data_IF_698457459422
#
_entry.id   IF_698457459422
#
_cell.length_a   1.000
_cell.length_b   1.000
_cell.length_c   1.000
_cell.angle_alpha   90.00
_cell.angle_beta   90.00
_cell.angle_gamma   90.00
#
_symmetry.space_group_name_H-M   'P 1'
#
loop_
_entity.id
_entity.type
_entity.pdbx_description
1 polymer ?
#
# COMPACT_ATOMS: atom_id res chain seq x y z
N UNK A 1 29.51 0.52 26.46
CA UNK A 1 28.28 -0.53 27.67
C UNK A 1 26.94 0.75 27.41
N UNK A 2 25.79 0.50 26.35
CA UNK A 2 24.60 1.61 26.85
C UNK A 2 24.31 1.31 28.13
N UNK A 3 23.97 2.65 28.96
CA UNK A 3 23.27 2.44 30.33
C UNK A 3 22.02 1.80 30.75
N UNK A 4 22.05 0.64 31.52
CA UNK A 4 21.14 0.05 31.92
C UNK A 4 19.50 0.44 32.25
N UNK A 5 20.19 1.76 32.51
CA UNK A 5 18.89 2.65 33.70
C UNK A 5 17.78 3.37 32.26
N UNK A 6 17.84 3.52 31.38
CA UNK A 6 17.56 4.63 30.56
C UNK A 6 16.11 3.82 29.65
N UNK A 7 16.24 2.47 29.81
CA UNK A 7 15.23 1.24 28.72
C UNK A 7 14.08 1.22 30.07
N UNK A 8 14.78 0.80 31.12
CA UNK A 8 13.38 0.39 32.13
C UNK A 8 12.25 1.29 32.23
N UNK A 9 12.17 2.83 32.42
CA UNK A 9 11.62 3.61 32.71
C UNK A 9 10.43 4.27 31.30
N UNK A 10 11.16 3.76 29.69
CA UNK A 10 10.22 3.75 29.24
C UNK A 10 9.52 2.47 28.56
N UNK A 11 9.54 1.23 29.12
CA UNK A 11 9.10 0.09 28.76
C UNK A 11 7.36 0.31 28.87
N UNK A 12 6.58 0.79 30.20
CA UNK A 12 5.55 1.02 30.08
C UNK A 12 4.89 1.83 28.64
N UNK A 13 5.60 2.69 28.47
CA UNK A 13 5.52 3.60 27.16
C UNK A 13 5.23 2.67 26.06
N UNK A 14 6.18 2.05 25.83
CA UNK A 14 6.41 1.31 24.27
C UNK A 14 5.51 -0.52 24.35
N UNK A 15 4.91 -0.78 26.21
CA UNK A 15 3.51 -1.28 25.66
C UNK A 15 2.42 -0.64 25.10
N UNK A 16 2.29 0.42 25.84
CA UNK A 16 0.96 1.23 25.21
C UNK A 16 1.40 1.62 23.89
N UNK A 17 2.06 1.49 22.99
CA UNK A 17 2.58 1.80 21.91
C UNK A 17 2.36 0.39 20.88
N UNK A 18 3.11 -0.58 21.48
CA UNK A 18 2.84 -2.00 20.40
C UNK A 18 1.33 -2.63 20.32
N UNK A 19 0.85 -2.19 21.88
CA UNK A 19 -0.83 -2.80 21.92
C UNK A 19 -2.02 -1.48 20.73
N UNK A 20 -1.38 -0.49 20.55
CA UNK A 20 -1.94 0.00 19.55
C UNK A 20 -2.49 -0.37 18.10
N UNK A 21 -3.63 -0.62 17.60
CA UNK A 21 -3.81 -1.16 16.34
C UNK A 21 -3.30 -0.18 15.20
N UNK A 22 -3.41 0.86 15.17
CA UNK A 22 -2.86 1.97 14.27
C UNK A 22 -1.34 2.04 14.04
N UNK A 23 -0.31 1.73 14.58
CA UNK A 23 0.71 1.38 14.84
C UNK A 23 1.48 1.23 13.57
N UNK A 24 2.40 1.87 12.94
CA UNK A 24 3.03 1.53 11.70
C UNK A 24 4.18 0.03 12.43
N UNK A 25 3.89 -0.77 11.17
CA UNK A 25 4.44 -2.59 11.38
C UNK A 25 6.11 -2.30 12.16
N UNK A 26 6.77 -1.57 11.06
CA UNK A 26 7.91 -1.66 11.59
C UNK A 26 8.32 -1.10 13.02
N UNK A 27 7.31 0.07 13.41
CA UNK A 27 7.38 0.22 15.08
C UNK A 27 6.70 -0.43 15.99
N UNK A 28 5.68 -1.44 15.52
CA UNK A 28 5.41 -2.15 16.39
C UNK A 28 6.54 -3.73 16.80
N UNK A 29 6.91 -4.17 15.58
CA UNK A 29 8.07 -4.67 15.94
C UNK A 29 9.36 -5.11 16.12
N UNK A 30 9.81 -3.30 16.10
CA UNK A 30 10.93 -3.02 17.10
C UNK A 30 10.54 -2.75 18.66
N UNK A 31 9.18 -2.41 18.60
CA UNK A 31 8.97 -1.84 20.27
C UNK A 31 8.96 -3.34 20.74
N UNK A 32 8.14 -4.39 20.11
CA UNK A 32 8.36 -6.01 20.36
C UNK A 32 9.71 -6.49 20.56
N UNK A 33 10.66 -6.36 19.83
CA UNK A 33 11.94 -6.43 20.21
C UNK A 33 12.97 -5.59 21.71
N UNK A 34 12.62 -4.53 21.76
CA UNK A 34 13.13 -4.13 22.88
C UNK A 34 11.89 -4.59 24.36
N UNK A 35 11.28 -5.06 24.25
CA UNK A 35 10.30 -5.80 25.30
C UNK A 35 10.33 -6.91 25.53
N UNK A 36 11.53 -8.32 24.45
CA UNK A 36 11.95 -9.53 24.25
C UNK A 36 10.43 -9.96 24.39
N UNK A 37 9.42 -9.51 23.75
CA UNK A 37 7.98 -10.67 23.31
C UNK A 37 8.41 -11.51 22.20
N UNK A 38 8.90 -12.77 22.13
CA UNK A 38 8.90 -13.69 20.97
C UNK A 38 8.12 -13.08 20.20
N UNK A 39 7.98 -12.69 18.85
CA UNK A 39 6.95 -12.60 18.13
C UNK A 39 6.87 -14.20 16.96
N UNK A 40 5.27 -14.66 17.44
CA UNK A 40 5.29 -16.15 17.04
C UNK A 40 5.82 -15.86 15.76
N UNK A 41 6.28 -16.83 15.01
CA UNK A 41 6.66 -16.77 13.49
C UNK A 41 5.73 -16.62 12.24
N UNK A 42 5.21 -15.54 11.99
CA UNK A 42 4.41 -15.13 10.73
C UNK A 42 3.97 -15.90 10.13
N UNK A 43 3.38 -16.53 9.24
CA UNK A 43 2.77 -17.64 8.45
C UNK A 43 3.73 -17.30 7.05
N UNK A 44 4.79 -17.82 6.34
CA UNK A 44 5.39 -17.37 4.98
C UNK A 44 3.93 -17.28 3.80
N UNK A 45 3.69 -15.89 3.53
CA UNK A 45 2.76 -15.28 2.41
C UNK A 45 2.52 -16.69 1.46
N UNK A 46 1.53 -17.01 1.12
CA UNK A 46 1.55 -18.22 0.69
C UNK A 46 2.04 -18.02 -0.90
N UNK A 47 3.32 -19.05 -1.04
CA UNK A 47 3.76 -19.41 -2.43
C UNK A 47 2.73 -19.73 -3.25
N UNK A 48 1.92 -19.27 -3.75
CA UNK A 48 1.14 -19.48 -4.97
C UNK A 48 1.77 -19.46 -5.62
N UNK A 49 3.16 -20.20 -5.94
CA UNK A 49 3.75 -19.79 -7.75
C UNK A 49 3.21 -20.23 -8.98
N UNK A 50 1.78 -19.85 -9.14
CA UNK A 50 0.87 -19.79 -10.40
C UNK A 50 1.44 -18.69 -11.09
N UNK A 51 2.80 -18.84 -12.01
CA UNK A 51 3.17 -18.18 -12.84
C UNK A 51 2.58 -17.79 -14.35
N UNK A 52 1.53 -16.27 -13.97
CA UNK A 52 0.52 -16.40 -14.60
C UNK A 52 1.38 -15.77 -15.88
N UNK A 53 0.67 -15.45 -17.36
CA UNK A 53 1.50 -14.77 -18.56
C UNK A 53 1.14 -13.05 -18.56
N UNK A 54 1.84 -12.49 -18.79
CA UNK A 54 2.51 -11.35 -18.52
C UNK A 54 1.37 -10.53 -19.48
N UNK A 55 0.87 -9.26 -18.76
CA UNK A 55 -0.55 -8.63 -19.28
C UNK A 55 -0.25 -7.89 -20.74
N UNK A 56 0.88 -7.43 -20.56
CA UNK A 56 1.51 -6.30 -21.82
C UNK A 56 2.13 -7.26 -22.76
N UNK A 57 2.43 -8.46 -22.66
CA UNK A 57 3.06 -9.18 -23.53
C UNK A 57 1.79 -10.05 -24.45
N UNK A 58 1.46 -9.94 -25.95
CA UNK A 58 1.08 -10.23 -26.98
C UNK A 58 1.44 -12.15 -26.91
N UNK A 59 0.19 -12.89 -27.24
CA UNK A 59 0.31 -14.12 -27.16
C UNK A 59 1.85 -14.81 -28.03
N UNK A 60 2.18 -14.58 -29.21
CA UNK A 60 3.56 -14.83 -29.12
C UNK A 60 4.79 -14.31 -28.50
N UNK A 61 5.03 -14.09 -27.42
CA UNK A 61 6.52 -13.85 -26.71
C UNK A 61 6.67 -15.18 -25.13
N UNK A 62 5.20 -15.58 -24.78
CA UNK A 62 5.41 -16.29 -23.58
C UNK A 62 6.52 -16.02 -22.68
N UNK A 63 6.40 -14.91 -22.14
CA UNK A 63 7.13 -14.56 -21.06
C UNK A 63 7.07 -14.34 -19.59
N UNK A 64 7.31 -15.57 -19.17
CA UNK A 64 6.77 -16.18 -17.31
C UNK A 64 7.84 -14.53 -17.06
N UNK A 65 6.31 -14.22 -16.29
CA UNK A 65 6.61 -12.44 -15.28
C UNK A 65 6.84 -13.05 -14.18
N UNK A 66 7.66 -12.30 -13.41
CA UNK A 66 8.83 -12.87 -11.80
C UNK A 66 7.85 -11.78 -10.84
N UNK A 67 7.06 -10.69 -11.37
CA UNK A 67 6.12 -9.62 -10.25
C UNK A 67 4.82 -9.80 -10.85
N UNK A 68 3.81 -9.89 -9.95
CA UNK A 68 2.89 -9.25 -9.71
C UNK A 68 2.52 -7.95 -9.22
N UNK A 69 1.78 -6.95 -9.96
CA UNK A 69 1.42 -6.18 -9.50
C UNK A 69 0.50 -6.07 -8.02
N UNK A 70 1.21 -5.10 -7.02
CA UNK A 70 -0.15 -5.23 -6.12
C UNK A 70 -0.88 -4.22 -5.79
N UNK A 71 -0.99 -3.52 -6.70
CA UNK A 71 -2.15 -2.55 -7.19
C UNK A 71 -3.64 -3.26 -8.05
N UNK A 72 -2.96 -4.11 -8.87
CA UNK A 72 -3.98 -4.10 -9.69
C UNK A 72 -3.96 -5.57 -10.11
N UNK A 73 -3.37 -6.48 -9.53
CA UNK A 73 -2.92 -8.26 -9.62
C UNK A 73 -2.79 -8.78 -10.90
N UNK A 74 -2.35 -8.08 -12.08
CA UNK A 74 -1.51 -8.44 -13.14
C UNK A 74 -0.17 -8.84 -12.93
N UNK A 75 0.10 -9.43 -13.67
CA UNK A 75 1.71 -10.05 -14.12
C UNK A 75 2.18 -9.19 -15.24
N UNK A 76 3.56 -9.12 -14.75
CA UNK A 76 4.35 -8.12 -15.56
C UNK A 76 5.61 -8.93 -15.83
N UNK A 77 6.11 -9.09 -17.15
CA UNK A 77 7.52 -8.89 -17.29
C UNK A 77 8.43 -8.00 -16.86
N UNK A 78 9.94 -8.31 -16.27
CA UNK A 78 11.01 -7.30 -16.49
C UNK A 78 10.96 -6.32 -17.32
N UNK A 79 10.64 -6.30 -18.65
CA UNK A 79 10.98 -4.98 -19.60
C UNK A 79 9.31 -4.48 -19.19
N UNK A 80 8.42 -5.27 -19.39
CA UNK A 80 7.22 -4.11 -19.24
C UNK A 80 6.96 -3.43 -17.36
N UNK A 81 8.04 -4.01 -16.81
CA UNK A 81 7.61 -3.40 -15.24
C UNK A 81 7.97 -1.66 -14.93
N UNK A 82 8.68 -0.97 -15.95
CA UNK A 82 9.05 0.28 -16.09
C UNK A 82 7.70 1.05 -16.47
N UNK A 83 7.16 0.31 -17.84
CA UNK A 83 6.10 1.51 -18.35
C UNK A 83 4.94 0.92 -17.64
N UNK A 84 4.65 -0.06 -16.84
CA UNK A 84 3.28 -0.71 -16.34
C UNK A 84 3.21 0.23 -15.25
N UNK A 85 4.10 0.69 -14.45
CA UNK A 85 4.12 1.57 -13.01
C UNK A 85 3.44 2.85 -13.76
N UNK A 86 3.75 3.11 -15.18
CA UNK A 86 3.18 4.91 -15.23
C UNK A 86 1.84 4.63 -15.78
N UNK A 87 1.49 3.40 -16.65
CA UNK A 87 0.10 2.93 -16.93
C UNK A 87 -1.22 2.94 -15.85
N UNK A 88 -0.66 2.35 -14.99
CA UNK A 88 -1.57 1.76 -13.50
C UNK A 88 -1.79 3.23 -13.00
N UNK A 89 -0.85 4.22 -13.26
CA UNK A 89 -0.66 5.57 -12.49
C UNK A 89 -1.84 6.51 -13.36
N UNK A 90 -1.41 6.69 -14.51
CA UNK A 90 -2.74 7.31 -14.99
C UNK A 90 -4.11 6.52 -14.94
N UNK A 91 -4.38 5.19 -14.97
CA UNK A 91 -5.66 5.03 -14.99
C UNK A 91 -6.46 4.72 -14.21
N UNK A 92 -5.45 5.40 -12.92
CA UNK A 92 -5.97 5.40 -11.40
C UNK A 92 -6.43 6.71 -10.96
N UNK A 93 -5.54 7.57 -11.61
CA UNK A 93 -5.79 9.06 -11.61
C UNK A 93 -6.86 9.57 -12.09
N UNK A 94 -6.90 9.79 -13.47
CA UNK A 94 -8.14 10.13 -14.20
C UNK A 94 -9.52 9.78 -13.81
N UNK A 95 -9.83 8.50 -13.42
CA UNK A 95 -11.29 8.87 -12.64
C UNK A 95 -11.86 9.39 -11.75
N UNK A 96 -10.57 10.01 -10.69
CA UNK A 96 -11.16 10.94 -9.63
C UNK A 96 -10.70 12.52 -10.00
N UNK A 97 -10.04 12.61 -11.06
CA UNK A 97 -10.09 14.17 -11.68
C UNK A 97 -11.91 14.43 -12.13
N UNK A 98 -12.04 13.44 -12.82
CA UNK A 98 -13.51 13.60 -13.72
C UNK A 98 -14.73 13.71 -12.61
N UNK A 99 -14.61 12.64 -11.35
CA UNK A 99 -15.87 12.90 -10.33
C UNK A 99 -15.63 14.33 -9.72
N UNK A 100 -13.94 14.70 -9.39
CA UNK A 100 -13.89 16.15 -8.78
C UNK A 100 -14.94 17.45 -9.65
N UNK A 101 -14.32 17.20 -10.81
CA UNK A 101 -15.17 18.23 -11.69
C UNK A 101 -16.38 18.54 -11.65
N UNK A 102 -16.89 17.16 -11.70
CA UNK A 102 -18.74 17.44 -11.98
C UNK A 102 -18.99 17.83 -11.05
N UNK A 103 -18.56 17.45 -9.83
CA UNK A 103 -18.64 17.94 -8.43
C UNK A 103 -18.72 19.65 -7.85
N UNK A 104 -18.04 19.64 -8.75
CA UNK A 104 -17.45 21.30 -8.90
C UNK A 104 -18.61 22.09 -9.78
N UNK A 105 -18.80 21.44 -10.41
CA UNK A 105 -19.80 22.07 -11.73
C UNK A 105 -21.12 21.73 -10.53
N UNK A 106 -21.29 21.35 -10.40
CA UNK A 106 -23.01 20.97 -9.79
C UNK A 106 -23.18 21.94 -8.46
N UNK A 107 -22.25 21.75 -7.32
CA UNK A 107 -22.33 22.95 -7.02
C UNK A 107 -21.70 23.71 -7.17
N UNK A 108 -21.49 24.53 -8.36
CA UNK A 108 -22.04 26.08 -8.84
C UNK A 108 -22.73 26.28 -9.43
N UNK A 109 -23.46 25.50 -9.97
CA UNK A 109 -24.97 25.71 -10.02
C UNK A 109 -25.82 25.75 -8.89
N UNK A 110 -25.78 24.77 -7.96
CA UNK A 110 -26.76 24.57 -7.25
C UNK A 110 -26.57 26.08 -6.47
N UNK A 111 -25.52 26.81 -6.00
CA UNK A 111 -25.05 28.34 -5.92
C UNK A 111 -25.81 29.20 -6.61
N UNK A 112 -25.67 29.27 -7.88
CA UNK A 112 -25.91 29.81 -8.69
C UNK A 112 -27.62 29.92 -8.81
N UNK A 113 -28.11 29.11 -8.39
CA UNK A 113 -29.63 28.72 -8.47
C UNK A 113 -30.51 29.39 -6.86
N UNK A 114 -29.61 29.15 -6.13
CA UNK A 114 -29.78 29.59 -4.70
C UNK A 114 -29.76 31.32 -5.03
N UNK A 115 -29.02 31.77 -5.88
CA UNK A 115 -28.61 32.81 -5.94
C UNK A 115 -29.82 34.07 -7.05
N UNK A 116 -30.63 33.14 -7.85
CA UNK A 116 -31.69 33.37 -8.61
C UNK A 116 -33.26 33.22 -7.90
N UNK A 117 -33.16 32.59 -6.40
CA UNK A 117 -34.55 32.69 -6.45
C UNK A 117 -34.40 33.68 -4.95
#
# INVERSE_FOLDING_TARGET
VPSRFGIWAKTPAIHRCVAMENILKKIRRRGKLLLKIEEEPQPPPPTTVTTGRCFLCGRARNKTPRKMCAKCNHWVCKNHQKVFVTVVLIKNLLPSITITILFCIILVFDILFLLLL
#
